data_IF_631130581490
#
_entry.id   IF_631130581490
#
_cell.length_a   1.000
_cell.length_b   1.000
_cell.length_c   1.000
_cell.angle_alpha   90.00
_cell.angle_beta   90.00
_cell.angle_gamma   90.00
#
_symmetry.space_group_name_H-M   'P 1'
#
loop_
_entity.id
_entity.type
_entity.pdbx_description
1 polymer ?
#
# COMPACT_ATOMS: atom_id res chain seq x y z
N UNK A 1 -6.49 14.07 19.17
CA UNK A 1 -6.07 12.51 18.52
C UNK A 1 -5.76 13.35 16.82
N UNK A 2 -4.68 12.64 16.61
CA UNK A 2 -4.07 12.22 14.96
C UNK A 2 -5.67 11.59 14.55
N UNK A 3 -6.32 11.83 13.35
CA UNK A 3 -6.53 11.05 12.65
C UNK A 3 -6.01 9.89 11.98
N UNK A 4 -6.66 8.47 11.36
CA UNK A 4 -6.82 7.42 10.66
C UNK A 4 -6.28 7.82 9.24
N UNK A 5 -5.82 7.37 8.37
CA UNK A 5 -5.79 7.60 6.37
C UNK A 5 -5.77 6.05 6.31
N UNK A 6 -6.58 5.86 5.35
CA UNK A 6 -6.71 5.13 4.15
C UNK A 6 -5.97 5.45 2.69
N UNK A 7 -5.28 5.19 2.28
CA UNK A 7 -4.55 6.05 1.07
C UNK A 7 -4.66 4.51 0.36
N UNK A 8 -5.08 5.08 -1.36
CA UNK A 8 -5.27 4.35 -2.33
C UNK A 8 -4.88 4.54 -3.38
N UNK A 9 -4.72 4.26 -4.67
CA UNK A 9 -4.26 4.67 -5.43
C UNK A 9 -5.57 4.71 -7.00
N UNK A 10 -5.78 4.85 -8.29
CA UNK A 10 -6.45 4.46 -9.42
C UNK A 10 -6.28 5.39 -10.46
N UNK A 11 -6.22 4.70 -11.62
CA UNK A 11 -6.81 5.30 -12.76
C UNK A 11 -7.92 4.87 -13.47
N UNK A 12 -7.96 5.92 -14.91
CA UNK A 12 -9.95 5.66 -15.47
C UNK A 12 -10.18 4.32 -15.30
N UNK A 13 -8.99 3.67 -15.71
CA UNK A 13 -9.27 1.83 -16.45
C UNK A 13 -10.00 1.56 -14.90
N UNK A 14 -9.47 1.60 -13.31
CA UNK A 14 -9.97 1.09 -12.67
C UNK A 14 -10.62 1.98 -11.58
N UNK A 15 -11.17 2.69 -12.14
CA UNK A 15 -12.00 3.94 -11.13
C UNK A 15 -13.52 3.57 -11.30
N UNK A 16 -14.10 2.69 -12.24
CA UNK A 16 -15.19 1.85 -11.94
C UNK A 16 -15.30 1.08 -10.90
N UNK A 17 -14.36 0.51 -11.12
CA UNK A 17 -14.03 -0.35 -9.76
C UNK A 17 -14.18 -0.04 -8.29
N UNK A 18 -13.35 1.02 -8.61
CA UNK A 18 -12.24 1.66 -7.43
C UNK A 18 -14.24 2.55 -6.55
N UNK A 19 -14.96 2.97 -7.68
CA UNK A 19 -16.39 3.33 -7.36
C UNK A 19 -17.30 2.76 -6.82
N UNK A 20 -17.37 1.44 -7.23
CA UNK A 20 -18.92 0.35 -7.48
C UNK A 20 -18.55 -0.65 -6.72
N UNK A 21 -17.23 -0.72 -6.38
CA UNK A 21 -16.98 -1.90 -4.87
C UNK A 21 -16.15 -1.61 -4.29
N UNK A 22 -15.11 -1.26 -4.31
CA UNK A 22 -13.50 -0.61 -3.19
C UNK A 22 -14.74 0.48 -2.45
N UNK A 23 -14.77 1.29 -2.89
CA UNK A 23 -15.26 2.73 -2.03
C UNK A 23 -16.83 2.44 -1.53
N UNK A 24 -17.68 1.67 -2.18
CA UNK A 24 -19.05 1.00 -1.73
C UNK A 24 -18.85 0.42 -0.30
N UNK A 25 -17.94 -0.51 -0.77
CA UNK A 25 -17.88 -1.94 0.64
C UNK A 25 -17.04 -1.32 1.34
N UNK A 26 -16.44 -0.10 1.52
CA UNK A 26 -15.82 0.01 2.63
C UNK A 26 -16.68 1.46 3.50
N UNK A 27 -17.68 1.95 2.85
CA UNK A 27 -18.70 2.63 2.99
C UNK A 27 -19.50 1.82 4.05
N UNK A 28 -19.64 0.59 3.31
CA UNK A 28 -20.91 -0.43 3.96
C UNK A 28 -20.41 -0.70 5.15
N UNK A 29 -19.10 -1.38 5.21
CA UNK A 29 -18.64 -2.65 6.24
C UNK A 29 -17.59 -1.32 7.24
N UNK A 30 -17.08 -0.08 6.97
CA UNK A 30 -16.08 0.36 7.77
C UNK A 30 -16.68 1.41 8.38
N UNK A 31 -16.66 1.82 9.70
CA UNK A 31 -16.42 3.61 10.65
C UNK A 31 -15.32 3.88 9.97
N UNK A 32 -16.03 5.04 9.38
CA UNK A 32 -14.85 6.12 8.76
C UNK A 32 -14.91 7.11 9.41
N UNK A 33 -15.16 6.71 10.90
CA UNK A 33 -15.48 8.26 11.85
C UNK A 33 -13.83 8.46 12.50
N UNK A 34 -13.02 9.61 11.54
CA UNK A 34 -11.71 9.65 12.14
C UNK A 34 -10.73 9.27 11.35
N UNK A 35 -10.94 8.64 9.78
CA UNK A 35 -10.17 8.56 9.18
C UNK A 35 -10.33 9.07 7.67
N UNK A 36 -9.56 10.16 6.79
CA UNK A 36 -9.65 10.01 5.68
C UNK A 36 -9.03 9.55 4.80
N UNK A 37 -10.14 9.35 3.88
CA UNK A 37 -9.96 8.23 2.60
C UNK A 37 -9.46 9.17 1.44
N UNK A 38 -7.71 8.41 1.19
CA UNK A 38 -7.19 9.73 -0.11
C UNK A 38 -7.00 8.24 -0.90
N UNK A 39 -7.33 8.94 -2.04
CA UNK A 39 -7.06 7.83 -3.39
C UNK A 39 -5.74 9.08 -3.75
N UNK A 40 -4.54 8.37 -4.46
CA UNK A 40 -3.63 8.71 -5.67
C UNK A 40 -4.59 8.74 -7.03
N UNK A 41 -4.20 10.07 -7.58
CA UNK A 41 -5.23 10.22 -8.86
C UNK A 41 -3.95 9.89 -9.87
N UNK A 42 -4.26 8.59 -10.67
CA UNK A 42 -3.30 8.38 -12.10
C UNK A 42 -3.85 8.69 -13.32
N UNK A 43 -5.21 9.80 -13.39
CA UNK A 43 -5.86 9.90 -14.23
C UNK A 43 -7.11 9.13 -14.56
N UNK A 44 -7.93 9.38 -13.66
CA UNK A 44 -9.48 9.14 -13.64
C UNK A 44 -9.67 10.01 -14.18
N UNK A 45 -11.08 9.45 -15.33
CA UNK A 45 -11.88 10.33 -15.83
C UNK A 45 -12.64 11.74 -15.01
N UNK A 46 -13.20 12.91 -15.28
CA UNK A 46 -13.54 13.88 -14.97
C UNK A 46 -15.11 13.42 -13.83
N UNK A 47 -15.46 12.28 -14.78
CA UNK A 47 -16.99 11.71 -13.95
C UNK A 47 -16.73 11.07 -12.37
N UNK A 48 -15.35 10.23 -12.79
CA UNK A 48 -15.43 9.37 -11.48
C UNK A 48 -14.58 10.63 -10.43
N UNK A 49 -13.83 11.44 -10.94
CA UNK A 49 -13.16 12.65 -9.99
C UNK A 49 -14.25 13.08 -8.78
N UNK A 50 -15.28 13.90 -9.98
CA UNK A 50 -16.71 14.09 -9.43
C UNK A 50 -17.27 13.43 -8.73
N UNK A 51 -17.44 12.26 -8.93
CA UNK A 51 -17.97 11.20 -7.86
C UNK A 51 -17.13 11.25 -6.99
N UNK A 52 -15.86 10.97 -6.96
CA UNK A 52 -15.08 10.60 -5.62
C UNK A 52 -14.95 11.80 -4.74
N UNK A 53 -15.08 13.14 -5.03
CA UNK A 53 -15.13 14.31 -4.09
C UNK A 53 -16.61 14.55 -3.62
N UNK A 54 -17.54 13.95 -4.53
CA UNK A 54 -19.37 14.22 -3.76
C UNK A 54 -19.02 13.11 -2.53
N UNK A 55 -18.45 11.85 -2.61
CA UNK A 55 -18.39 10.95 -1.80
C UNK A 55 -17.27 11.29 -0.25
N UNK A 56 -16.81 12.82 -0.24
CA UNK A 56 -15.99 13.22 0.12
C UNK A 56 -14.66 12.34 0.80
N UNK A 57 -14.25 11.68 -0.37
CA UNK A 57 -12.45 11.36 -0.16
C UNK A 57 -11.77 12.69 -1.35
N UNK A 58 -10.48 12.48 -0.32
CA UNK A 58 -9.35 13.70 -0.70
C UNK A 58 -8.50 12.98 -2.25
N UNK A 59 -8.85 13.65 -3.25
CA UNK A 59 -7.97 13.13 -4.05
C UNK A 59 -6.40 13.80 -4.01
N UNK A 60 -5.67 13.55 -4.44
CA UNK A 60 -4.28 13.74 -4.50
C UNK A 60 -3.96 13.07 -6.17
N UNK A 61 -3.03 14.38 -6.77
CA UNK A 61 -2.48 14.38 -7.77
C UNK A 61 -1.61 13.14 -7.96
N UNK A 62 -1.06 11.97 -8.33
CA UNK A 62 -0.43 11.27 -8.85
C UNK A 62 0.48 11.62 -9.94
N UNK A 63 1.90 11.31 -9.55
CA UNK A 63 3.21 11.76 -10.88
C UNK A 63 2.85 11.06 -12.02
N UNK A 64 2.78 11.14 -13.25
CA UNK A 64 2.76 11.01 -14.65
C UNK A 64 4.24 9.92 -14.96
N UNK A 65 5.24 9.45 -14.05
CA UNK A 65 5.71 8.93 -14.38
C UNK A 65 6.17 7.87 -13.81
N UNK A 66 6.83 6.73 -14.23
CA UNK A 66 7.05 5.21 -13.51
C UNK A 66 6.21 4.61 -13.32
N UNK A 67 6.51 3.47 -13.12
CA UNK A 67 5.55 1.89 -13.08
C UNK A 67 4.08 2.17 -11.62
N UNK A 68 3.26 1.88 -12.06
CA UNK A 68 1.84 2.55 -10.86
C UNK A 68 2.40 1.82 -9.71
N UNK A 69 3.03 0.67 -9.48
CA UNK A 69 3.14 -0.24 -8.08
C UNK A 69 4.26 0.42 -7.42
N UNK A 70 5.12 1.13 -8.44
CA UNK A 70 6.31 1.84 -7.72
C UNK A 70 6.17 2.85 -7.45
N UNK A 71 5.63 3.87 -7.86
CA UNK A 71 5.19 5.57 -7.68
C UNK A 71 4.16 5.30 -6.91
N UNK A 72 2.89 4.56 -6.56
CA UNK A 72 2.09 4.91 -5.38
C UNK A 72 3.15 4.92 -3.91
N UNK A 73 4.15 4.39 -3.86
CA UNK A 73 4.64 5.03 -2.38
C UNK A 73 5.20 6.01 -2.55
N UNK A 74 5.65 6.68 -3.55
CA UNK A 74 6.26 7.80 -3.47
C UNK A 74 5.34 9.08 -3.35
N UNK A 75 4.34 8.94 -3.82
CA UNK A 75 3.18 9.77 -3.72
C UNK A 75 2.48 9.35 -2.50
N UNK A 76 2.58 8.52 -2.15
CA UNK A 76 1.64 8.36 -0.45
C UNK A 76 2.88 9.20 0.49
N UNK A 77 4.16 8.49 0.35
CA UNK A 77 5.32 9.60 0.66
C UNK A 77 4.80 11.14 0.54
N UNK A 78 5.13 11.44 -0.98
CA UNK A 78 4.75 12.92 -1.07
C UNK A 78 3.58 13.75 -0.34
N UNK A 79 2.20 13.03 -0.43
CA UNK A 79 1.09 13.48 0.34
C UNK A 79 1.47 13.40 2.17
N UNK A 80 1.81 12.22 2.65
CA UNK A 80 2.07 12.30 4.06
C UNK A 80 2.99 13.28 4.85
N UNK A 81 3.74 13.53 3.32
CA UNK A 81 5.00 14.89 3.90
C UNK A 81 4.61 15.73 4.61
N UNK A 82 3.30 16.07 4.20
CA UNK A 82 2.37 17.42 4.33
C UNK A 82 1.41 17.31 5.16
N UNK A 83 0.96 15.78 4.96
CA UNK A 83 -0.42 15.46 6.20
C UNK A 83 0.22 14.96 7.31
N UNK A 84 -0.03 14.67 8.44
CA UNK A 84 0.56 13.98 9.27
C UNK A 84 -1.06 13.10 10.20
N UNK A 85 -0.75 12.09 10.54
CA UNK A 85 -1.87 10.88 11.02
C UNK A 85 -0.64 10.05 11.95
N UNK A 86 -2.20 9.20 12.41
CA UNK A 86 -1.75 8.48 13.79
C UNK A 86 -1.18 7.42 13.10
N UNK A 87 -1.79 6.76 12.46
CA UNK A 87 -1.84 5.47 11.52
C UNK A 87 -2.51 5.44 10.03
N UNK A 88 -1.96 4.64 9.35
CA UNK A 88 -1.82 4.58 7.45
C UNK A 88 -2.48 3.12 7.34
N UNK A 89 -3.51 3.50 6.58
CA UNK A 89 -3.46 1.66 5.85
C UNK A 89 -3.56 1.84 4.15
N UNK A 90 -2.35 1.73 3.51
CA UNK A 90 -2.11 1.87 2.48
C UNK A 90 -2.70 0.36 1.84
N UNK A 91 -3.67 0.37 0.86
CA UNK A 91 -4.29 -0.43 -0.39
C UNK A 91 -4.66 -0.48 -1.16
N UNK A 92 -4.31 -1.68 -1.69
CA UNK A 92 -4.51 -1.64 -3.34
C UNK A 92 -6.34 -1.34 -3.48
N UNK A 93 -6.29 -0.70 -4.78
CA UNK A 93 -7.51 -0.03 -5.06
C UNK A 93 -8.67 -0.40 -6.27
N UNK A 94 -7.88 -1.86 -6.73
CA UNK A 94 -8.25 -2.01 -8.11
C UNK A 94 -8.92 -3.67 -8.27
N UNK A 95 -9.11 -4.70 -7.43
CA UNK A 95 -9.32 -5.72 -6.62
C UNK A 95 -9.32 -6.24 -5.15
N UNK A 96 -9.72 -5.15 -4.38
CA UNK A 96 -10.27 -5.54 -3.09
C UNK A 96 -11.33 -4.99 -2.71
N UNK A 97 -12.23 -5.96 -1.88
CA UNK A 97 -13.75 -5.78 -1.55
C UNK A 97 -13.70 -5.60 0.21
N UNK A 98 -14.16 -4.68 0.13
CA UNK A 98 -14.05 -4.90 2.35
C UNK A 98 -15.43 -5.58 2.41
N UNK A 99 -15.27 -6.58 3.64
CA UNK A 99 -16.37 -7.61 3.87
C UNK A 99 -16.66 -7.29 5.44
N UNK A 100 -15.88 -6.75 6.49
CA UNK A 100 -16.04 -6.74 7.49
C UNK A 100 -15.26 -5.20 8.20
N UNK A 101 -15.41 -4.87 9.27
CA UNK A 101 -15.21 -3.47 9.72
C UNK A 101 -13.34 -4.31 10.23
N UNK A 102 -12.71 -3.03 9.75
CA UNK A 102 -11.42 -3.03 10.21
C UNK A 102 -10.73 -2.27 10.96
N UNK A 103 -11.46 -1.12 11.65
CA UNK A 103 -11.06 -0.41 12.37
C UNK A 103 -10.30 -0.54 13.81
N UNK A 104 -10.77 -1.97 13.86
CA UNK A 104 -9.71 -2.40 15.57
C UNK A 104 -8.43 -2.67 14.83
N UNK A 105 -8.00 -2.85 13.81
CA UNK A 105 -6.74 -3.06 13.26
C UNK A 105 -5.93 -1.58 13.20
N UNK A 106 -5.83 -0.75 13.19
CA UNK A 106 -5.24 0.69 13.57
C UNK A 106 -5.25 0.40 15.13
N UNK A 107 -5.60 -0.42 15.77
CA UNK A 107 -5.69 0.15 17.38
C UNK A 107 -4.66 -1.28 17.85
N UNK A 108 -4.81 -2.72 17.28
CA UNK A 108 -3.83 -3.57 17.50
C UNK A 108 -2.45 -3.78 16.99
N UNK A 109 -1.28 -3.52 17.60
CA UNK A 109 0.15 -3.62 17.53
C UNK A 109 0.45 -2.58 16.97
N UNK A 110 -0.27 -1.18 17.14
CA UNK A 110 0.10 0.08 16.47
C UNK A 110 1.26 0.74 16.56
N UNK A 111 1.79 0.18 17.02
CA UNK A 111 3.90 0.91 17.10
C UNK A 111 4.63 -0.17 16.08
N UNK A 112 3.96 -1.34 15.00
CA UNK A 112 4.72 -1.96 14.41
C UNK A 112 3.92 -1.76 12.84
N UNK A 113 4.63 -2.68 11.95
CA UNK A 113 3.89 -2.62 10.89
C UNK A 113 3.54 -4.01 10.98
N UNK A 114 1.59 -3.80 10.28
CA UNK A 114 0.70 -4.94 10.53
C UNK A 114 0.35 -5.48 8.28
N UNK A 115 0.74 -6.74 8.41
CA UNK A 115 1.08 -6.92 6.99
C UNK A 115 0.22 -8.63 6.69
N UNK A 116 0.14 -8.57 5.47
CA UNK A 116 -0.90 -9.88 5.11
C UNK A 116 0.19 -10.61 4.49
N UNK A 117 0.40 -12.02 4.41
CA UNK A 117 1.16 -12.73 3.35
C UNK A 117 0.42 -13.19 2.53
N UNK A 118 1.05 -12.94 0.95
CA UNK A 118 0.63 -13.75 -0.08
C UNK A 118 -0.02 -15.61 0.24
N UNK A 119 0.35 -15.97 0.94
CA UNK A 119 0.11 -17.46 0.99
C UNK A 119 1.37 -17.26 2.02
N UNK A 120 1.44 -18.31 3.15
CA UNK A 120 1.86 -18.91 3.88
C UNK A 120 3.24 -19.89 3.37
N UNK A 121 2.54 -20.37 2.24
CA UNK A 121 3.21 -21.87 1.40
C UNK A 121 4.27 -20.67 0.45
N UNK A 122 3.92 -19.59 0.03
CA UNK A 122 4.34 -19.02 -0.93
C UNK A 122 5.87 -17.81 -0.46
N UNK A 123 7.09 -18.42 -0.99
CA UNK A 123 8.41 -18.34 -0.61
C UNK A 123 8.88 -17.59 -0.99
N UNK A 124 9.95 -16.83 -0.74
CA UNK A 124 10.82 -15.77 -2.12
C UNK A 124 11.55 -16.50 -2.95
N UNK A 125 11.48 -17.61 -2.93
CA UNK A 125 12.89 -18.53 -3.88
C UNK A 125 11.57 -18.85 -4.77
N UNK A 126 10.87 -19.27 -4.97
CA UNK A 126 9.30 -19.50 -6.10
C UNK A 126 9.05 -18.50 -6.54
N UNK A 127 9.41 -17.16 -6.44
CA UNK A 127 8.07 -15.89 -7.34
C UNK A 127 9.33 -14.68 -7.16
N UNK A 128 10.85 -15.07 -7.02
CA UNK A 128 11.67 -13.67 -7.06
C UNK A 128 12.32 -13.63 -8.20
N UNK A 129 11.88 -12.38 -8.93
CA UNK A 129 13.11 -11.47 -10.31
C UNK A 129 13.54 -10.72 -10.32
N UNK A 130 14.72 -11.52 -10.10
CA UNK A 130 16.01 -10.59 -10.04
C UNK A 130 16.35 -9.30 -10.79
N UNK A 131 15.81 -9.80 -11.73
CA UNK A 131 16.50 -8.74 -13.10
C UNK A 131 16.57 -7.49 -12.92
N UNK A 132 15.77 -6.67 -12.15
CA UNK A 132 15.72 -5.13 -12.03
C UNK A 132 16.80 -5.05 -11.05
N UNK A 133 17.82 -5.52 -10.06
CA UNK A 133 19.04 -4.86 -9.60
C UNK A 133 20.04 -5.79 -9.48
N UNK A 134 21.26 -4.49 -9.10
CA UNK A 134 22.44 -4.66 -9.57
C UNK A 134 23.28 -6.22 -8.57
N UNK A 135 23.76 -6.72 -9.06
CA UNK A 135 24.13 -8.04 -8.39
C UNK A 135 24.23 -8.15 -7.01
N UNK A 136 25.12 -7.09 -6.49
CA UNK A 136 25.64 -7.12 -5.16
C UNK A 136 24.47 -6.41 -4.09
N UNK A 137 23.49 -5.89 -4.68
CA UNK A 137 22.10 -5.62 -3.99
C UNK A 137 21.27 -6.81 -4.13
N UNK A 138 21.24 -7.41 -5.05
CA UNK A 138 20.48 -8.89 -5.00
C UNK A 138 20.86 -9.58 -4.20
N UNK A 139 22.51 -9.92 -3.80
CA UNK A 139 22.69 -10.82 -3.19
C UNK A 139 22.29 -10.39 -1.40
N UNK A 140 22.41 -8.44 -0.99
CA UNK A 140 22.27 -8.45 0.46
C UNK A 140 20.58 -8.64 0.61
N UNK A 141 19.74 -8.17 -0.40
CA UNK A 141 18.26 -8.82 -0.47
C UNK A 141 17.76 -10.10 -0.37
N UNK A 142 18.58 -11.10 -1.06
CA UNK A 142 18.54 -12.55 -0.85
C UNK A 142 18.85 -12.84 0.27
N UNK A 143 20.13 -12.83 0.93
CA UNK A 143 20.03 -12.75 2.39
C UNK A 143 19.22 -12.93 3.68
N UNK A 144 18.39 -12.06 3.27
CA UNK A 144 17.11 -11.64 4.11
C UNK A 144 16.10 -12.20 4.03
N UNK A 145 15.48 -12.65 2.90
CA UNK A 145 14.47 -12.87 1.90
C UNK A 145 13.98 -14.30 2.07
N UNK A 146 15.53 -14.69 1.36
CA UNK A 146 15.40 -16.49 1.23
C UNK A 146 14.86 -17.07 2.16
N UNK A 147 13.75 -17.91 1.28
CA UNK A 147 12.98 -19.36 2.23
C UNK A 147 12.18 -18.30 3.13
N UNK A 148 11.10 -17.14 2.94
CA UNK A 148 10.59 -16.54 3.84
C UNK A 148 9.45 -16.33 3.01
N UNK A 149 8.49 -16.25 3.76
CA UNK A 149 6.55 -16.06 3.25
C UNK A 149 6.83 -14.55 2.29
N UNK A 150 6.34 -14.83 1.28
CA UNK A 150 6.12 -13.51 0.63
C UNK A 150 4.92 -12.32 1.42
N UNK A 151 5.22 -11.31 1.38
CA UNK A 151 4.49 -10.15 2.38
C UNK A 151 3.71 -9.66 1.24
N UNK A 152 2.49 -9.54 1.50
CA UNK A 152 1.40 -8.82 -0.03
C UNK A 152 2.30 -7.23 0.62
N UNK A 153 1.83 -6.74 -1.16
CA UNK A 153 2.00 -5.27 -1.12
C UNK A 153 0.63 -4.31 -0.77
N UNK A 154 -0.32 -5.33 -1.12
CA UNK A 154 -1.31 -4.89 -1.20
C UNK A 154 -2.13 -4.20 -0.54
N UNK A 155 -1.88 -4.66 1.21
CA UNK A 155 -2.46 -4.61 1.74
C UNK A 155 -1.12 -4.22 3.26
N UNK A 156 -0.76 -2.95 3.68
CA UNK A 156 -0.06 -2.47 4.78
C UNK A 156 -0.79 -1.76 5.30
N UNK A 157 -0.61 -2.07 7.09
CA UNK A 157 -1.24 -1.22 7.92
C UNK A 157 -0.07 -1.01 9.00
N UNK A 158 0.55 0.61 9.56
CA UNK A 158 1.33 1.11 9.44
C UNK A 158 1.21 2.12 11.12
N UNK A 159 2.13 2.47 11.64
CA UNK A 159 2.50 4.16 12.14
C UNK A 159 3.06 5.23 11.00
N UNK A 160 2.01 6.21 11.00
CA UNK A 160 2.60 7.43 9.99
C UNK A 160 3.88 7.44 10.00
N UNK A 161 5.15 7.48 10.82
CA UNK A 161 6.35 7.64 10.54
C UNK A 161 7.11 6.55 10.51
N UNK A 162 6.76 5.44 10.52
CA UNK A 162 6.86 3.96 10.06
C UNK A 162 6.78 4.10 8.53
N UNK A 163 5.65 4.30 8.04
CA UNK A 163 4.72 4.11 6.88
C UNK A 163 5.84 5.23 5.99
N UNK A 164 5.91 6.54 6.32
CA UNK A 164 6.74 7.39 5.47
C UNK A 164 8.22 7.27 5.83
N UNK A 165 8.93 6.69 6.43
CA UNK A 165 9.82 6.37 6.61
C UNK A 165 10.19 5.17 5.30
N UNK A 166 9.44 3.99 5.20
CA UNK A 166 9.06 3.30 4.07
C UNK A 166 9.27 3.81 3.14
N UNK A 167 8.16 4.59 2.35
CA UNK A 167 7.81 5.39 1.53
C UNK A 167 9.44 6.16 0.85
N UNK A 168 10.24 6.46 1.66
CA UNK A 168 11.45 7.07 1.35
C UNK A 168 12.62 6.11 0.72
N UNK A 169 12.45 5.02 1.34
CA UNK A 169 13.79 4.25 0.96
C UNK A 169 12.82 3.29 0.28
N UNK A 170 11.56 3.19 -0.14
CA UNK A 170 11.21 2.31 -1.91
C UNK A 170 11.68 3.39 -2.22
N UNK A 171 11.72 4.50 -2.47
CA UNK A 171 12.12 5.67 -3.32
C UNK A 171 13.26 5.66 -4.00
N UNK A 172 14.40 5.35 -2.56
CA UNK A 172 15.83 5.17 -2.76
C UNK A 172 16.48 3.90 -3.42
N UNK A 173 15.67 2.65 -3.02
CA UNK A 173 16.34 1.37 -3.25
C UNK A 173 15.50 1.20 -4.26
N UNK A 174 14.61 1.08 -4.76
CA UNK A 174 13.91 0.50 -6.36
C UNK A 174 14.49 1.77 -7.58
N UNK A 175 15.39 1.26 -8.07
CA UNK A 175 16.42 1.82 -9.51
C UNK A 175 15.82 1.82 -10.52
N UNK A 176 14.92 0.52 -10.90
CA UNK A 176 14.07 0.79 -12.27
C UNK A 176 13.29 0.75 -11.54
N UNK A 177 12.27 2.14 -12.15
CA UNK A 177 11.08 2.66 -11.69
C UNK A 177 9.96 2.51 -12.39
N UNK A 178 10.22 1.94 -13.54
CA UNK A 178 9.43 1.78 -14.98
C UNK A 178 9.01 -0.01 -14.93
N UNK A 179 9.74 -0.78 -14.49
CA UNK A 179 9.92 -1.98 -14.08
C UNK A 179 8.60 -2.62 -13.02
N UNK A 180 7.79 -4.12 -13.42
CA UNK A 180 7.02 -4.24 -12.36
C UNK A 180 7.54 -5.27 -11.71
N UNK A 181 7.47 -4.96 -10.45
CA UNK A 181 7.82 -6.10 -9.14
C UNK A 181 8.61 -5.54 -8.13
N UNK A 182 9.75 -4.18 -8.33
CA UNK A 182 10.70 -4.04 -7.69
C UNK A 182 9.89 -3.80 -6.21
N UNK A 183 8.66 -3.43 -5.92
CA UNK A 183 7.98 -2.96 -5.11
C UNK A 183 7.68 -3.56 -3.84
N UNK A 184 7.62 -4.94 -4.60
CA UNK A 184 7.54 -6.15 -3.71
C UNK A 184 8.31 -6.52 -3.00
N UNK A 185 9.32 -6.69 -3.75
CA UNK A 185 10.97 -7.16 -3.54
C UNK A 185 11.61 -6.41 -2.35
N UNK A 186 11.60 -4.74 -2.55
CA UNK A 186 11.79 -3.81 -1.53
C UNK A 186 10.81 -3.38 -0.41
N UNK A 187 9.63 -3.99 -0.35
CA UNK A 187 9.07 -4.15 0.35
C UNK A 187 8.95 -5.27 1.66
N UNK A 188 9.35 -6.32 1.17
CA UNK A 188 9.49 -7.45 1.49
C UNK A 188 11.19 -7.27 2.63
N UNK A 189 12.12 -6.75 1.57
CA UNK A 189 13.71 -6.68 2.28
C UNK A 189 13.47 -5.42 3.26
N UNK A 190 13.02 -4.96 3.13
CA UNK A 190 12.49 -3.57 4.37
C UNK A 190 12.07 -4.04 5.98
N UNK A 191 10.78 -4.53 5.30
CA UNK A 191 9.95 -5.40 6.54
C UNK A 191 10.64 -6.14 7.02
N UNK A 192 11.42 -7.49 6.52
CA UNK A 192 12.32 -8.25 7.32
C UNK A 192 13.36 -7.86 8.09
N UNK A 193 13.62 -6.98 7.85
CA UNK A 193 14.85 -5.99 8.21
C UNK A 193 14.17 -4.83 10.06
N UNK A 194 12.88 -4.73 9.75
CA UNK A 194 12.64 -3.64 10.64
C UNK A 194 11.42 -4.20 11.59
N UNK A 195 10.97 -5.87 11.28
CA UNK A 195 9.93 -6.09 12.31
C UNK A 195 8.44 -5.70 11.41
N UNK A 196 7.69 -6.47 11.63
CA UNK A 196 6.53 -6.50 11.73
C UNK A 196 5.46 -8.04 12.53
N UNK A 197 3.98 -7.61 12.18
CA UNK A 197 3.41 -8.77 12.80
C UNK A 197 2.39 -9.14 11.49
N UNK A 198 2.19 -10.50 11.03
CA UNK A 198 1.30 -10.89 10.27
C UNK A 198 -0.27 -10.94 10.99
N UNK A 199 -0.85 -9.94 9.54
CA UNK A 199 -2.34 -10.45 10.40
C UNK A 199 -2.52 -11.18 10.07
N UNK A 200 -4.61 -11.84 10.13
CA UNK A 200 -5.03 -13.20 9.71
C UNK A 200 -4.81 -13.10 7.91
N UNK A 201 -5.24 -14.01 7.13
CA UNK A 201 -5.56 -14.28 5.92
C UNK A 201 -6.61 -13.19 5.25
N UNK A 202 -7.63 -13.68 6.34
CA UNK A 202 -8.91 -13.10 6.15
C UNK A 202 -8.65 -11.36 5.53
N UNK A 203 -8.03 -10.36 6.57
CA UNK A 203 -7.41 -9.30 5.28
C UNK A 203 -6.57 -9.44 4.19
N UNK A 204 -6.79 -10.34 3.84
CA UNK A 204 -5.84 -10.60 2.23
C UNK A 204 -7.06 -11.08 1.36
N UNK A 205 -8.17 -9.40 1.26
CA UNK A 205 -8.93 -9.59 0.32
C UNK A 205 -8.92 -9.90 -1.19
#
# INVERSE_FOLDING_TARGET
MLKNVIITCSNEKSGDFLINHWLKSLKENVNLKNIDVVIIDYGLSKLQRTFLLNEKTILFEGMNKYHIVNKRFFDAGKYLSKNKYDQVLFIDGGDIIFQDEITSVFNKDKNTFRVVPLGMEVLFFEWFIFDNFEKKIKEKIWKVVKNKPVINAGVIFAPYNKFLSLCNDMKKLIRNKDAFGPDQIILNYYLYQKGFVFLDSKYNF
#
